data_IF_290589398885
#
_entry.id   IF_290589398885
#
_cell.length_a   1.000
_cell.length_b   1.000
_cell.length_c   1.000
_cell.angle_alpha   90.00
_cell.angle_beta   90.00
_cell.angle_gamma   90.00
#
_symmetry.space_group_name_H-M   'P 1'
#
loop_
_entity.id
_entity.type
_entity.pdbx_description
1 polymer ?
#
# COMPACT_ATOMS: atom_id res chain seq x y z
N UNK A 1 -2.03 19.68 1.77
CA UNK A 1 -2.17 20.31 2.87
C UNK A 1 -3.83 19.98 3.08
N UNK A 2 -4.53 18.97 4.24
CA UNK A 2 -6.03 18.70 4.42
C UNK A 2 -6.47 20.52 4.83
N UNK A 3 -8.01 19.88 4.60
CA UNK A 3 -8.68 21.02 4.42
C UNK A 3 -8.70 22.06 6.21
N UNK A 4 -8.14 21.50 7.00
CA UNK A 4 -8.09 21.69 8.26
C UNK A 4 -6.47 22.44 8.69
N UNK A 5 -6.07 22.46 8.19
CA UNK A 5 -4.45 23.32 7.74
C UNK A 5 -3.09 21.99 7.77
N UNK A 6 -3.96 20.87 8.18
CA UNK A 6 -2.86 19.50 8.67
C UNK A 6 -2.02 19.51 7.29
N UNK A 7 -0.79 19.07 7.26
CA UNK A 7 0.12 18.23 6.37
C UNK A 7 0.05 16.84 6.77
N UNK A 8 -0.25 16.22 5.29
CA UNK A 8 -0.04 15.15 5.09
C UNK A 8 1.06 14.30 4.18
N UNK A 9 1.85 13.25 3.98
CA UNK A 9 2.45 12.82 3.08
C UNK A 9 1.82 12.35 2.26
N UNK A 10 1.78 12.09 1.09
CA UNK A 10 1.47 10.88 -0.17
C UNK A 10 2.21 10.51 -0.85
N UNK A 11 2.35 9.05 -0.79
CA UNK A 11 3.56 8.10 -1.13
C UNK A 11 3.28 7.12 -2.39
N UNK A 12 3.39 7.19 -3.66
CA UNK A 12 3.27 6.42 -4.71
C UNK A 12 4.31 5.53 -4.78
N UNK A 13 4.43 3.76 -4.65
CA UNK A 13 5.37 3.05 -4.90
C UNK A 13 5.14 1.98 -6.25
N UNK A 14 6.19 1.16 -6.94
CA UNK A 14 6.37 0.07 -7.91
C UNK A 14 7.25 -0.44 -7.63
N UNK A 15 7.61 -1.80 -7.06
CA UNK A 15 8.49 -2.32 -6.33
C UNK A 15 8.93 -3.24 -7.64
N UNK A 16 10.14 -3.50 -7.77
CA UNK A 16 10.52 -4.80 -8.89
C UNK A 16 9.54 -5.50 -8.44
N UNK A 17 9.83 -6.31 -10.40
CA UNK A 17 8.51 -7.47 -10.62
C UNK A 17 9.36 -8.75 -10.83
N UNK A 18 10.20 -8.77 -10.64
CA UNK A 18 11.52 -10.01 -10.79
C UNK A 18 11.18 -10.87 -10.15
N UNK A 19 11.71 -12.32 -10.34
CA UNK A 19 10.88 -13.82 -8.90
C UNK A 19 11.58 -13.50 -8.07
N UNK A 20 12.66 -13.52 -7.91
CA UNK A 20 14.05 -12.95 -6.71
C UNK A 20 13.33 -11.65 -6.08
N UNK A 21 13.24 -12.04 -4.18
CA UNK A 21 12.85 -10.58 -3.51
C UNK A 21 13.94 -9.64 -2.84
N UNK A 22 15.16 -10.07 -3.54
CA UNK A 22 16.14 -9.37 -3.16
C UNK A 22 16.19 -7.91 -3.69
N UNK A 23 16.01 -7.55 -4.74
CA UNK A 23 15.61 -6.04 -4.96
C UNK A 23 14.34 -5.07 -4.16
N UNK A 24 13.28 -6.01 -4.13
CA UNK A 24 12.27 -5.85 -3.40
C UNK A 24 12.55 -5.23 -1.43
N UNK A 25 12.99 -6.16 -1.46
CA UNK A 25 13.71 -6.35 0.67
C UNK A 25 14.42 -4.68 0.50
N UNK A 26 15.49 -4.87 -0.66
CA UNK A 26 15.83 -3.90 -0.37
C UNK A 26 15.04 -1.82 -0.43
N UNK A 27 13.99 -2.13 -1.48
CA UNK A 27 13.24 -1.12 -2.06
C UNK A 27 12.84 -0.65 -0.58
N UNK A 28 11.85 -2.14 -0.01
CA UNK A 28 11.00 -1.65 1.09
C UNK A 28 11.77 -1.18 1.96
N UNK A 29 13.27 -1.70 2.36
CA UNK A 29 13.67 -0.90 3.43
C UNK A 29 14.13 0.58 3.29
N UNK A 30 14.73 0.72 2.35
CA UNK A 30 14.54 2.16 2.16
C UNK A 30 13.74 3.12 1.69
N UNK A 31 12.29 2.33 1.55
CA UNK A 31 11.24 3.09 1.94
C UNK A 31 10.99 3.83 2.53
N UNK A 32 11.13 2.49 4.08
CA UNK A 32 11.23 2.64 5.64
C UNK A 32 11.76 3.50 6.41
N UNK A 33 13.01 3.74 5.43
CA UNK A 33 14.01 4.42 6.14
C UNK A 33 13.69 6.18 5.58
N UNK A 34 13.30 6.14 4.23
CA UNK A 34 12.87 7.47 3.93
C UNK A 34 11.69 8.03 4.81
N UNK A 35 10.48 7.05 4.40
CA UNK A 35 9.62 7.54 5.60
C UNK A 35 9.71 7.90 7.21
N UNK A 36 10.64 7.23 7.70
CA UNK A 36 10.67 7.44 9.30
C UNK A 36 11.24 8.55 9.42
N UNK A 37 11.72 9.15 8.78
CA UNK A 37 12.41 10.76 8.49
C UNK A 37 11.09 11.96 8.64
N UNK A 38 10.10 11.28 8.26
CA UNK A 38 9.05 12.51 8.18
C UNK A 38 7.88 12.52 9.45
N UNK A 39 7.94 13.68 9.46
CA UNK A 39 7.23 13.83 11.45
C UNK A 39 5.36 13.91 10.90
N UNK A 40 5.35 14.30 10.23
CA UNK A 40 3.75 14.27 9.60
C UNK A 40 3.22 12.63 9.27
N UNK A 41 1.98 12.70 9.28
CA UNK A 41 0.93 11.18 8.60
C UNK A 41 1.51 11.28 7.00
N UNK A 42 1.30 9.82 7.05
CA UNK A 42 2.22 9.28 5.26
C UNK A 42 1.01 8.34 5.14
N UNK A 43 0.41 8.20 3.58
CA UNK A 43 -0.54 7.05 2.72
C UNK A 43 0.73 6.99 2.26
N UNK A 44 0.22 5.51 1.71
CA UNK A 44 1.08 4.94 0.93
C UNK A 44 0.56 3.62 0.09
N UNK A 45 0.75 4.13 -1.14
CA UNK A 45 0.03 3.44 -1.80
C UNK A 45 1.13 2.83 -3.52
N UNK A 46 0.63 1.79 -3.57
CA UNK A 46 1.32 0.91 -4.97
C UNK A 46 0.84 -0.62 -4.99
N UNK A 47 1.85 -0.80 -6.10
CA UNK A 47 1.91 -2.23 -6.72
C UNK A 47 3.64 -2.94 -6.22
N UNK A 48 3.07 -3.61 -4.81
CA UNK A 48 4.13 -3.89 -3.99
C UNK A 48 5.20 -5.51 -4.73
N UNK A 49 4.55 -5.89 -5.91
CA UNK A 49 5.01 -6.76 -6.53
C UNK A 49 5.22 -7.94 -5.74
N UNK A 50 4.54 -8.07 -4.11
CA UNK A 50 4.49 -9.04 -3.15
C UNK A 50 3.53 -9.23 -2.76
N UNK A 51 3.06 -10.50 -2.24
CA UNK A 51 1.58 -10.70 -1.40
C UNK A 51 1.97 -10.54 0.22
N UNK A 52 1.23 -11.12 0.88
CA UNK A 52 0.63 -10.51 2.60
C UNK A 52 1.40 -12.00 2.85
N UNK A 53 2.19 -11.80 3.98
CA UNK A 53 3.13 -13.09 4.37
C UNK A 53 4.84 -13.05 3.98
N UNK A 54 4.70 -11.98 2.86
CA UNK A 54 6.11 -12.24 2.40
C UNK A 54 7.29 -11.32 2.96
N UNK A 55 8.28 -11.50 3.17
CA UNK A 55 9.02 -10.87 3.77
C UNK A 55 9.15 -9.28 3.85
N UNK A 56 8.66 -9.12 2.43
CA UNK A 56 8.34 -7.61 1.92
C UNK A 56 7.60 -6.98 2.76
N UNK A 57 5.88 -7.82 2.62
CA UNK A 57 5.28 -6.95 3.35
C UNK A 57 5.02 -7.13 4.61
N UNK A 58 6.02 -8.21 5.54
CA UNK A 58 5.91 -8.32 6.74
C UNK A 58 6.73 -7.32 7.37
N UNK A 59 7.52 -6.53 6.35
CA UNK A 59 8.76 -5.37 6.81
C UNK A 59 7.78 -3.98 6.59
N UNK A 60 6.73 -4.27 5.27
CA UNK A 60 5.89 -2.25 5.76
C UNK A 60 4.67 -2.90 6.91
N UNK A 61 4.30 -3.84 7.21
CA UNK A 61 3.52 -3.87 8.48
C UNK A 61 3.92 -3.97 9.47
N UNK A 62 5.40 -3.54 9.56
CA UNK A 62 6.10 -3.85 10.84
C UNK A 62 5.95 -2.24 11.20
N UNK A 63 5.68 -1.32 10.59
CA UNK A 63 6.08 0.54 10.40
C UNK A 63 4.56 0.86 10.24
N UNK A 64 3.87 0.45 8.73
CA UNK A 64 2.76 0.71 8.48
C UNK A 64 1.65 0.31 8.66
N UNK A 65 0.50 0.60 8.86
CA UNK A 65 -0.82 -0.43 8.99
C UNK A 65 -1.83 -0.26 7.30
N UNK A 66 -1.84 -1.25 6.91
CA UNK A 66 -2.33 -1.87 5.53
C UNK A 66 -4.03 -1.48 5.99
N UNK A 67 -4.72 -1.22 4.66
CA UNK A 67 -6.35 -0.89 4.71
C UNK A 67 -6.53 -2.49 4.53
N UNK A 68 -6.49 -3.10 4.49
CA UNK A 68 -7.54 -4.65 4.56
C UNK A 68 -6.06 -5.62 4.94
N UNK A 69 -6.28 -6.54 6.10
CA UNK A 69 -5.71 -7.72 6.79
C UNK A 69 -5.85 -8.90 5.78
N UNK A 70 -7.40 -9.14 5.32
CA UNK A 70 -7.56 -10.01 4.27
C UNK A 70 -7.79 -9.32 2.61
N UNK A 71 -7.06 -9.16 2.33
CA UNK A 71 -6.83 -7.99 0.47
C UNK A 71 -7.54 -8.70 -0.48
N UNK A 72 -9.07 -8.30 -1.00
CA UNK A 72 -9.28 -9.04 -1.55
C UNK A 72 -8.09 -9.13 -3.30
N UNK A 73 -8.14 -9.78 -3.97
CA UNK A 73 -7.02 -10.12 -5.22
C UNK A 73 -6.84 -8.82 -5.88
N UNK A 74 -6.12 -8.01 -6.32
CA UNK A 74 -5.87 -7.44 -7.47
C UNK A 74 -5.42 -8.10 -8.88
N UNK A 75 -4.93 -8.74 -8.91
CA UNK A 75 -4.51 -9.81 -10.51
C UNK A 75 -4.53 -10.82 -10.53
N UNK A 76 -4.60 -11.44 -11.40
CA UNK A 76 -4.66 -11.09 -12.73
C UNK A 76 -5.86 -10.09 -13.05
N UNK A 77 -6.23 -9.43 -14.11
CA UNK A 77 -7.88 -8.51 -13.84
C UNK A 77 -9.00 -9.93 -14.30
N UNK A 78 -8.40 -10.55 -15.17
CA UNK A 78 -8.82 -11.74 -15.21
C UNK A 78 -9.10 -13.20 -14.49
N UNK A 79 -9.95 -13.70 -13.75
CA UNK A 79 -9.75 -14.58 -12.42
C UNK A 79 -9.02 -13.85 -11.27
N UNK A 80 -9.11 -12.84 -10.73
CA UNK A 80 -8.12 -12.36 -9.90
C UNK A 80 -7.89 -13.52 -8.49
N UNK A 81 -6.42 -13.87 -8.44
CA UNK A 81 -5.59 -14.82 -7.45
C UNK A 81 -5.13 -13.99 -6.26
N UNK A 82 -3.83 -12.77 -6.58
CA UNK A 82 -3.07 -12.40 -5.73
C UNK A 82 -3.53 -10.92 -5.47
N UNK A 83 -3.50 -10.62 -4.20
CA UNK A 83 -3.18 -8.93 -4.25
C UNK A 83 -1.51 -8.71 -3.73
N UNK A 84 -1.19 -7.82 -4.29
CA UNK A 84 0.37 -7.13 -4.32
C UNK A 84 -0.08 -5.78 -4.36
N UNK A 85 -1.43 -4.92 -4.42
CA UNK A 85 -2.02 -3.64 -4.74
C UNK A 85 -1.93 -3.63 -3.65
N UNK A 86 -1.60 -2.53 -2.74
CA UNK A 86 -1.94 -1.75 -1.37
C UNK A 86 -2.06 -0.57 -1.23
N UNK A 87 -2.76 -0.28 -0.21
CA UNK A 87 -2.72 1.43 0.61
C UNK A 87 -2.63 0.99 1.89
N UNK A 88 -1.76 1.56 2.41
CA UNK A 88 -1.22 1.58 4.02
C UNK A 88 -1.07 3.13 4.27
N UNK A 89 -1.29 3.47 5.37
CA UNK A 89 -0.79 4.50 6.31
C UNK A 89 -0.01 4.14 7.75
N UNK A 90 0.61 5.20 8.28
CA UNK A 90 1.22 5.53 9.49
C UNK A 90 0.93 7.26 9.76
N UNK A 91 0.52 7.55 11.03
CA UNK A 91 0.33 6.65 12.46
C UNK A 91 -1.08 6.13 12.13
N UNK A 92 -1.20 4.95 12.81
CA UNK A 92 -2.63 4.21 13.17
C UNK A 92 -3.68 5.35 13.94
N UNK A 93 -3.13 6.12 14.73
CA UNK A 93 -3.70 6.74 15.43
C UNK A 93 -4.36 7.94 14.88
N UNK A 94 -3.68 8.21 13.51
CA UNK A 94 -3.76 9.69 12.74
C UNK A 94 -5.30 9.01 12.02
N UNK A 95 -5.12 8.47 11.82
CA UNK A 95 -6.29 7.99 10.08
C UNK A 95 -7.40 6.71 10.82
N UNK A 96 -8.84 7.25 10.79
CA UNK A 96 -9.75 6.33 10.53
C UNK A 96 -10.15 5.42 9.56
N UNK A 97 -9.61 4.60 8.98
CA UNK A 97 -10.63 3.71 8.36
C UNK A 97 -11.82 3.64 8.11
N UNK A 98 -12.88 4.24 6.98
CA UNK A 98 -13.83 4.27 6.64
C UNK A 98 -14.33 2.78 5.51
N UNK A 99 -13.18 2.66 4.47
CA UNK A 99 -13.39 1.89 3.76
C UNK A 99 -12.43 1.50 3.10
N UNK A 100 -12.39 -0.30 2.58
CA UNK A 100 -11.44 -0.67 1.68
C UNK A 100 -12.04 -1.19 0.43
N UNK A 101 -11.77 -1.20 -0.70
CA UNK A 101 -12.25 -2.10 -1.76
C UNK A 101 -11.75 -2.58 -3.39
N UNK A 102 -11.56 -3.30 -3.68
CA UNK A 102 -10.89 -3.44 -4.91
C UNK A 102 -12.19 -3.62 -5.89
N UNK A 103 -12.34 -2.25 -6.99
CA UNK A 103 -13.01 -2.30 -8.31
C UNK A 103 -13.14 -3.16 -9.06
N UNK A 104 -14.22 -3.85 -9.53
CA UNK A 104 -14.26 -4.49 -10.76
C UNK A 104 -14.51 -3.70 -12.16
N UNK A 105 -13.44 -3.33 -12.01
CA UNK A 105 -12.66 -2.33 -13.35
C UNK A 105 -11.89 -3.20 -14.39
N UNK A 106 -12.22 -3.92 -15.33
CA UNK A 106 -11.48 -5.01 -16.48
C UNK A 106 -10.58 -4.02 -17.57
N UNK A 107 -10.82 -2.37 -17.80
CA UNK A 107 -10.28 -1.99 -18.88
C UNK A 107 -9.08 -1.23 -18.88
N UNK A 108 -8.88 -0.33 -17.94
CA UNK A 108 -8.13 0.47 -17.31
C UNK A 108 -6.66 -0.38 -17.12
N UNK A 109 -6.08 -1.31 -16.64
CA UNK A 109 -5.18 -1.83 -16.36
C UNK A 109 -5.31 -3.95 -16.27
N UNK A 110 -4.22 -4.42 -16.44
CA UNK A 110 -3.75 -5.65 -15.97
C UNK A 110 -4.04 -6.31 -14.60
N UNK A 111 -4.15 -5.09 -13.83
CA UNK A 111 -4.43 -4.99 -12.46
C UNK A 111 -6.13 -4.50 -12.22
N UNK A 112 -6.58 -4.57 -10.90
CA UNK A 112 -7.81 -3.87 -10.62
C UNK A 112 -7.77 -2.78 -9.64
N UNK A 113 -8.15 -2.10 -9.40
CA UNK A 113 -8.00 -0.68 -8.46
C UNK A 113 -7.98 -1.01 -7.48
N UNK A 114 -7.41 -0.53 -6.27
CA UNK A 114 -7.46 -0.41 -5.17
C UNK A 114 -8.35 0.56 -4.76
N UNK A 115 -9.32 0.80 -4.05
CA UNK A 115 -9.55 2.19 -3.34
C UNK A 115 -10.15 1.92 -1.77
N UNK A 116 -9.23 3.05 -1.24
CA UNK A 116 -9.69 3.36 0.48
C UNK A 116 -10.10 4.83 0.57
N UNK A 117 -10.85 4.74 1.81
CA UNK A 117 -11.47 6.16 2.22
C UNK A 117 -11.07 6.22 3.70
N UNK A 118 -10.72 7.56 4.16
CA UNK A 118 -10.14 7.68 5.28
C UNK A 118 -10.94 9.06 5.95
N UNK A 119 -11.17 9.39 7.38
CA UNK A 119 -11.07 10.18 8.42
C UNK A 119 -9.95 10.52 8.76
N UNK A 120 -9.72 12.13 9.37
CA UNK A 120 -8.98 12.02 10.34
C UNK A 120 -9.12 13.21 11.78
#
# INVERSE_FOLDING_TARGET
>A
QLPDAQTIWFASTHLDSQKEDTNRILQIEELLNITANLNQPVLLAGDFNAVANSPVITSLDSVFTRTCSSCPPTIPVENPSKAIDFIAFKPKSFFKLNNHRVIDEHYASDHLPVFASFQW
#
